data_IF_196020109917
#
_entry.id   IF_196020109917
#
_cell.length_a   1.000
_cell.length_b   1.000
_cell.length_c   1.000
_cell.angle_alpha   90.00
_cell.angle_beta   90.00
_cell.angle_gamma   90.00
#
_symmetry.space_group_name_H-M   'P 1'
#
loop_
_entity.id
_entity.type
_entity.pdbx_description
1 polymer ?
#
# COMPACT_ATOMS: atom_id res chain seq x y z
N UNK A 1 -4.11 -23.73 25.36
CA UNK A 1 -4.59 -25.06 24.91
C UNK A 1 -5.56 -25.03 23.88
N UNK A 2 -6.83 -24.76 24.65
CA UNK A 2 -8.46 -24.95 24.42
C UNK A 2 -8.36 -24.15 23.26
N UNK A 3 -8.41 -22.67 23.21
CA UNK A 3 -8.80 -21.81 22.37
C UNK A 3 -7.54 -21.97 20.86
N UNK A 4 -6.03 -22.48 21.12
CA UNK A 4 -5.45 -23.07 20.10
C UNK A 4 -6.39 -24.03 18.98
N UNK A 5 -6.56 -24.88 19.96
CA UNK A 5 -7.53 -26.46 19.40
C UNK A 5 -8.53 -25.95 18.70
N UNK A 6 -9.47 -24.76 19.39
CA UNK A 6 -10.18 -24.72 18.93
C UNK A 6 -10.21 -23.54 17.75
N UNK A 7 -9.39 -22.78 17.29
CA UNK A 7 -9.25 -21.59 16.49
C UNK A 7 -8.75 -22.52 15.22
N UNK A 8 -7.53 -23.68 15.41
CA UNK A 8 -7.42 -24.82 14.29
C UNK A 8 -8.57 -25.46 13.76
N UNK A 9 -9.68 -25.82 14.78
CA UNK A 9 -10.88 -26.60 14.02
C UNK A 9 -11.44 -24.87 13.17
N UNK A 10 -11.19 -24.27 13.59
CA UNK A 10 -12.14 -23.11 12.85
C UNK A 10 -11.12 -22.74 11.11
N UNK A 11 -9.94 -22.95 11.29
CA UNK A 11 -8.85 -22.68 10.12
C UNK A 11 -8.00 -23.97 10.12
N UNK A 12 -8.44 -24.98 9.36
CA UNK A 12 -8.28 -26.34 9.67
C UNK A 12 -6.72 -25.85 8.11
N UNK A 13 -6.11 -27.22 8.54
CA UNK A 13 -5.13 -27.55 7.70
C UNK A 13 -5.29 -28.20 6.10
N UNK A 14 -4.62 -28.45 4.98
CA UNK A 14 -4.95 -29.09 3.91
C UNK A 14 -6.02 -28.76 2.87
N UNK A 15 -6.43 -29.51 2.44
CA UNK A 15 -7.47 -28.95 1.54
C UNK A 15 -8.44 -28.21 1.72
N UNK A 16 -8.72 -27.96 3.19
CA UNK A 16 -9.96 -27.43 3.34
C UNK A 16 -9.21 -26.05 4.11
N UNK A 17 -8.09 -25.89 4.19
CA UNK A 17 -7.47 -24.75 4.32
C UNK A 17 -7.80 -23.29 3.59
N UNK A 18 -7.82 -22.09 4.26
CA UNK A 18 -7.72 -20.78 3.80
C UNK A 18 -6.55 -20.18 4.40
N UNK A 19 -5.98 -19.12 3.72
CA UNK A 19 -4.83 -18.07 4.04
C UNK A 19 -5.70 -16.81 4.22
N UNK A 20 -5.59 -16.38 5.88
CA UNK A 20 -5.42 -15.16 5.46
C UNK A 20 -4.44 -14.24 5.31
N UNK A 21 -4.81 -12.59 4.75
CA UNK A 21 -3.80 -11.79 4.27
C UNK A 21 -4.49 -10.81 5.01
N UNK A 22 -3.75 -10.34 5.96
CA UNK A 22 -3.23 -8.91 6.88
C UNK A 22 -2.90 -7.96 5.55
N UNK A 23 -3.40 -7.01 4.83
CA UNK A 23 -2.96 -6.07 3.91
C UNK A 23 -2.53 -4.44 4.93
N UNK A 24 -1.65 -3.90 4.66
CA UNK A 24 -1.03 -2.51 5.31
C UNK A 24 -0.51 -1.98 4.24
N UNK A 25 -0.73 -0.33 4.36
CA UNK A 25 0.17 0.27 3.54
C UNK A 25 1.19 1.00 4.42
N UNK A 26 0.60 1.51 5.48
CA UNK A 26 1.64 2.68 6.29
C UNK A 26 1.90 1.75 7.71
N UNK A 27 2.72 1.87 8.28
CA UNK A 27 3.80 1.65 9.61
C UNK A 27 3.65 3.19 10.33
N UNK A 28 2.93 4.08 10.70
CA UNK A 28 3.80 5.32 11.31
C UNK A 28 4.69 5.07 12.84
N UNK A 29 5.73 6.12 12.90
CA UNK A 29 6.50 5.41 14.39
C UNK A 29 5.57 6.13 15.01
N UNK A 30 4.79 6.82 15.30
CA UNK A 30 3.70 7.32 16.23
C UNK A 30 2.13 7.24 15.78
N UNK A 31 1.45 8.00 16.59
CA UNK A 31 0.20 8.08 16.18
C UNK A 31 -0.07 9.47 15.49
N UNK A 32 -0.90 9.17 14.35
CA UNK A 32 -1.46 10.59 13.80
C UNK A 32 -2.67 10.75 14.20
N UNK A 33 -2.70 12.14 14.89
CA UNK A 33 -4.33 12.65 15.13
C UNK A 33 -5.36 13.03 13.75
N UNK A 34 -4.41 13.35 12.42
CA UNK A 34 -5.21 13.22 11.36
C UNK A 34 -5.81 12.02 10.87
N UNK A 35 -5.08 10.63 11.20
CA UNK A 35 -5.49 9.65 10.90
C UNK A 35 -5.14 8.48 12.19
N UNK A 36 -6.16 8.50 13.11
CA UNK A 36 -6.17 7.90 14.26
C UNK A 36 -6.02 6.70 13.95
N UNK A 37 -6.46 6.22 13.39
CA UNK A 37 -7.10 5.18 13.01
C UNK A 37 -5.67 3.71 11.90
N UNK A 38 -4.83 4.61 11.78
CA UNK A 38 -3.88 4.25 11.01
C UNK A 38 -3.03 3.42 11.89
N UNK A 39 -2.44 2.54 11.29
CA UNK A 39 -0.89 1.56 12.12
C UNK A 39 -0.12 2.28 12.56
N UNK A 40 0.24 2.21 13.78
CA UNK A 40 1.37 2.86 14.70
C UNK A 40 2.10 1.21 15.26
N UNK A 41 3.99 1.93 15.18
CA UNK A 41 4.99 1.17 15.59
C UNK A 41 4.14 0.38 16.93
N UNK A 42 3.54 0.50 17.37
CA UNK A 42 2.96 0.13 18.78
C UNK A 42 1.69 -1.21 19.06
N UNK A 43 1.15 -0.57 18.30
CA UNK A 43 0.02 -1.39 17.53
C UNK A 43 0.38 -2.76 16.64
N UNK A 44 1.38 -2.00 15.70
CA UNK A 44 1.76 -3.36 14.55
C UNK A 44 3.04 -4.21 15.45
N UNK A 45 3.31 -3.63 16.36
CA UNK A 45 4.58 -4.48 17.48
C UNK A 45 3.15 -5.76 18.12
N UNK A 46 2.22 -4.91 18.87
CA UNK A 46 1.31 -6.17 19.86
C UNK A 46 0.49 -6.71 18.58
N UNK A 47 -0.11 -6.22 17.52
CA UNK A 47 -0.75 -7.21 16.40
C UNK A 47 0.83 -8.44 15.69
N UNK A 48 1.92 -8.09 15.51
CA UNK A 48 2.63 -9.22 15.42
C UNK A 48 3.07 -10.11 16.16
N UNK A 49 3.09 -9.76 17.36
CA UNK A 49 3.12 -10.70 18.63
C UNK A 49 2.53 -11.52 18.95
N UNK A 50 0.97 -10.66 18.42
CA UNK A 50 -0.12 -12.03 18.63
C UNK A 50 -0.07 -13.04 17.26
N UNK A 51 0.03 -12.24 16.40
CA UNK A 51 0.19 -12.87 15.16
C UNK A 51 1.23 -14.45 14.98
N UNK A 52 2.54 -13.88 15.59
CA UNK A 52 3.39 -15.16 15.84
C UNK A 52 2.92 -16.06 16.57
N UNK A 53 1.99 -15.70 17.97
CA UNK A 53 1.49 -16.75 18.60
C UNK A 53 0.30 -17.22 18.43
N UNK A 54 -0.50 -17.19 17.10
CA UNK A 54 -1.79 -17.64 17.07
C UNK A 54 -1.56 -18.16 15.84
N UNK A 55 -0.77 -17.81 14.77
CA UNK A 55 -0.94 -18.05 13.11
C UNK A 55 0.22 -18.82 12.56
N UNK A 56 0.04 -19.88 12.05
CA UNK A 56 1.64 -19.61 11.07
C UNK A 56 1.45 -19.06 9.42
N UNK A 57 2.46 -17.81 9.62
CA UNK A 57 3.00 -16.60 9.18
C UNK A 57 3.72 -17.32 8.58
N UNK A 58 3.66 -16.88 6.97
CA UNK A 58 4.24 -17.86 5.58
C UNK A 58 4.20 -16.44 4.87
N UNK A 59 5.56 -16.94 4.10
CA UNK A 59 5.83 -15.52 2.97
C UNK A 59 4.87 -16.07 2.27
N UNK A 60 4.45 -14.65 0.97
CA UNK A 60 3.07 -15.15 0.42
C UNK A 60 3.15 -15.77 -0.93
N UNK A 61 4.52 -15.86 -1.40
CA UNK A 61 4.70 -17.09 -2.44
C UNK A 61 4.61 -18.52 -2.08
N UNK A 62 5.05 -18.79 -0.66
CA UNK A 62 5.05 -20.37 0.10
C UNK A 62 3.61 -20.37 0.17
N UNK A 63 3.17 -19.51 1.03
CA UNK A 63 1.17 -19.72 0.98
C UNK A 63 0.25 -20.01 -0.01
N UNK A 64 0.43 -19.24 -1.41
CA UNK A 64 -0.40 -19.15 -2.63
C UNK A 64 0.46 -21.10 -3.26
N UNK A 65 1.37 -21.36 -3.41
CA UNK A 65 1.78 -22.53 -3.30
C UNK A 65 1.28 -23.51 -2.75
N UNK A 66 1.30 -23.53 -1.66
CA UNK A 66 0.80 -24.57 -0.50
C UNK A 66 -0.55 -24.57 -0.48
N UNK A 67 -1.23 -23.45 -0.69
CA UNK A 67 -3.03 -23.38 -0.79
C UNK A 67 -3.37 -24.17 -2.06
N UNK A 68 -2.31 -23.95 -3.56
CA UNK A 68 -2.65 -24.76 -4.72
C UNK A 68 -2.60 -26.05 -4.59
N UNK A 69 -1.33 -26.74 -3.82
CA UNK A 69 -0.97 -28.00 -3.33
C UNK A 69 -2.24 -29.06 -2.40
N UNK A 70 -2.62 -27.44 -1.62
CA UNK A 70 -3.63 -28.51 -0.55
C UNK A 70 -2.87 -28.87 0.74
N UNK A 71 -1.70 -28.42 0.97
CA UNK A 71 -0.79 -28.69 1.94
C UNK A 71 -0.43 -27.53 2.81
N UNK A 72 -1.42 -26.52 2.89
CA UNK A 72 -1.27 -25.51 3.43
C UNK A 72 -1.09 -25.81 5.15
N UNK A 73 -0.73 -25.25 6.04
CA UNK A 73 -0.82 -25.33 7.25
C UNK A 73 -2.52 -24.46 8.11
N UNK A 74 -2.80 -25.01 8.78
CA UNK A 74 -3.94 -25.18 9.97
C UNK A 74 -3.44 -23.10 10.73
N UNK A 75 -4.45 -22.19 10.61
CA UNK A 75 -4.22 -20.48 10.79
C UNK A 75 -2.88 -20.20 9.95
N UNK A 76 -3.28 -20.22 8.37
CA UNK A 76 -1.85 -19.63 7.80
C UNK A 76 -2.33 -18.16 7.18
N UNK A 77 -1.42 -17.59 7.64
CA UNK A 77 -1.44 -16.15 7.30
C UNK A 77 -0.16 -15.39 6.46
N UNK A 78 -0.60 -14.35 5.85
CA UNK A 78 0.17 -13.79 5.25
C UNK A 78 0.51 -12.53 5.45
N UNK A 79 1.40 -11.01 5.40
CA UNK A 79 1.30 -10.43 5.62
C UNK A 79 2.09 -9.30 4.54
N UNK A 80 0.67 -8.77 4.34
CA UNK A 80 1.11 -7.65 2.95
C UNK A 80 1.58 -6.05 3.02
N UNK A 81 2.27 -5.24 2.34
CA UNK A 81 2.06 -4.07 2.14
C UNK A 81 2.03 -3.44 0.84
N UNK A 82 1.10 -2.65 0.53
CA UNK A 82 0.66 -1.77 -0.65
C UNK A 82 1.72 -0.22 -0.84
N UNK A 83 1.78 0.34 -1.96
CA UNK A 83 2.63 1.13 -2.42
C UNK A 83 4.03 1.73 -2.58
N UNK A 84 4.43 1.18 -1.10
CA UNK A 84 5.88 1.20 -0.96
C UNK A 84 6.54 2.33 -0.05
N UNK A 85 5.66 2.69 0.74
CA UNK A 85 5.92 3.96 1.93
C UNK A 85 7.66 3.46 2.58
N UNK A 86 7.88 4.78 3.01
CA UNK A 86 9.42 4.66 3.35
C UNK A 86 9.16 4.16 4.97
N UNK A 87 7.90 4.47 5.88
CA UNK A 87 7.97 3.80 6.96
C UNK A 87 7.67 2.18 6.98
N UNK A 88 7.72 1.81 5.65
CA UNK A 88 7.45 0.09 5.33
C UNK A 88 9.04 -0.21 5.55
N UNK A 89 10.02 0.35 5.26
CA UNK A 89 11.36 0.15 5.53
C UNK A 89 11.60 0.51 7.04
N UNK A 90 11.22 1.82 7.17
CA UNK A 90 12.12 2.21 8.47
C UNK A 90 11.59 1.93 10.08
N UNK A 91 10.13 1.31 9.05
CA UNK A 91 9.49 1.20 10.89
C UNK A 91 8.89 -0.25 11.25
N UNK A 92 8.16 -0.65 10.26
CA UNK A 92 8.10 -2.17 10.03
C UNK A 92 8.73 -3.16 9.36
N UNK A 93 9.44 -3.17 8.85
CA UNK A 93 10.79 -3.90 8.99
C UNK A 93 11.60 -4.35 10.20
N UNK A 94 11.96 -3.57 11.09
CA UNK A 94 12.74 -3.97 12.00
C UNK A 94 11.60 -4.45 13.39
N UNK A 95 10.20 -3.89 13.03
CA UNK A 95 9.32 -4.92 14.08
C UNK A 95 9.15 -6.35 13.60
N UNK A 96 9.02 -6.43 12.16
CA UNK A 96 9.17 -7.78 11.09
C UNK A 96 10.06 -8.86 12.03
N UNK A 97 11.08 -8.64 11.72
CA UNK A 97 12.25 -8.93 12.13
C UNK A 97 12.62 -9.09 13.84
N UNK A 98 12.38 -8.98 14.45
CA UNK A 98 12.15 -8.67 15.58
C UNK A 98 10.98 -10.23 16.08
N UNK A 99 9.75 -10.27 15.19
CA UNK A 99 9.08 -11.09 15.63
C UNK A 99 9.21 -12.33 14.80
N UNK A 100 10.59 -12.35 13.81
CA UNK A 100 10.98 -13.54 12.92
C UNK A 100 9.72 -13.74 12.04
N UNK A 101 9.02 -12.68 11.51
CA UNK A 101 7.87 -12.89 10.56
C UNK A 101 8.34 -12.40 9.47
N UNK A 102 7.80 -12.83 8.45
CA UNK A 102 7.68 -12.34 6.66
C UNK A 102 6.99 -11.72 6.34
N UNK A 103 6.94 -10.31 5.35
CA UNK A 103 5.81 -10.00 4.93
C UNK A 103 6.25 -9.91 3.33
N UNK A 104 5.66 -9.39 2.18
CA UNK A 104 5.21 -9.18 0.90
C UNK A 104 5.15 -7.69 0.65
N UNK A 105 6.03 -6.69 0.43
CA UNK A 105 5.78 -5.82 -0.19
C UNK A 105 5.38 -5.69 -1.51
N UNK A 106 4.63 -4.76 -2.04
CA UNK A 106 3.60 -4.47 -3.12
C UNK A 106 4.56 -3.03 -3.87
N UNK A 107 5.45 -2.62 -4.66
CA UNK A 107 5.60 -1.24 -5.10
C UNK A 107 5.16 -1.11 -5.97
N UNK A 108 4.86 0.38 -5.90
CA UNK A 108 4.90 1.31 -7.13
C UNK A 108 5.75 1.89 -7.39
N UNK A 109 6.47 1.28 -8.36
CA UNK A 109 7.92 1.64 -8.59
C UNK A 109 8.09 3.63 -8.98
N UNK A 110 7.33 4.14 -9.86
CA UNK A 110 7.25 5.20 -9.97
C UNK A 110 6.91 6.58 -8.87
N UNK A 111 7.25 5.78 -7.58
CA UNK A 111 7.00 6.80 -6.74
C UNK A 111 8.30 6.71 -5.68
N UNK A 112 9.24 6.20 -6.03
CA UNK A 112 10.40 5.51 -5.38
C UNK A 112 11.66 6.70 -5.46
N UNK A 113 12.24 7.03 -4.35
CA UNK A 113 12.76 8.05 -4.24
C UNK A 113 12.79 9.99 -4.36
N UNK A 114 11.62 10.09 -3.86
CA UNK A 114 11.32 11.53 -3.92
C UNK A 114 9.92 11.73 -4.50
N UNK A 115 9.34 10.48 -5.21
CA UNK A 115 7.89 10.62 -5.66
C UNK A 115 7.07 10.88 -4.49
N UNK A 116 5.59 11.12 -4.75
CA UNK A 116 4.16 11.15 -4.03
C UNK A 116 3.41 11.45 -4.79
N UNK A 117 2.27 10.16 -3.84
CA UNK A 117 1.08 10.02 -4.93
C UNK A 117 0.05 10.83 -4.06
N UNK A 118 -1.37 10.77 -5.22
CA UNK A 118 -1.80 11.84 -5.51
C UNK A 118 -2.56 12.15 -4.07
N UNK A 119 -2.81 11.29 -3.45
CA UNK A 119 -3.75 11.21 -2.03
C UNK A 119 -2.43 12.20 -0.84
N UNK A 120 -1.42 11.51 -0.82
CA UNK A 120 -0.32 12.45 0.45
C UNK A 120 0.18 13.22 -0.39
N UNK A 121 -0.20 14.17 -1.28
CA UNK A 121 -0.19 15.77 -1.74
C UNK A 121 -1.28 15.94 -1.36
N UNK A 122 -2.38 15.56 -1.16
CA UNK A 122 -3.73 16.32 -0.86
C UNK A 122 -3.27 16.34 0.93
N UNK A 123 -2.86 15.11 1.32
CA UNK A 123 -3.02 14.96 2.70
C UNK A 123 -2.06 15.80 2.93
N UNK A 124 -1.20 15.82 3.12
CA UNK A 124 0.06 16.84 3.02
C UNK A 124 -0.17 18.37 2.77
N UNK A 125 -1.09 18.65 1.61
CA UNK A 125 -1.24 19.76 1.36
C UNK A 125 -2.44 20.56 2.58
N UNK A 126 -3.23 19.52 3.28
CA UNK A 126 -4.41 20.30 3.95
C UNK A 126 -3.53 19.88 5.69
N UNK A 127 -2.70 19.34 5.75
CA UNK A 127 -1.59 19.06 6.67
C UNK A 127 -1.09 20.07 6.87
N UNK A 128 -0.43 20.70 6.36
CA UNK A 128 0.86 21.69 5.93
C UNK A 128 -0.10 23.20 5.91
N UNK A 129 -1.47 23.34 5.06
CA UNK A 129 -2.09 24.88 5.46
C UNK A 129 -1.92 25.52 6.60
N UNK A 130 -1.94 26.38 6.20
CA UNK A 130 -1.74 27.28 7.90
C UNK A 130 -2.73 28.46 7.88
N UNK A 131 -2.93 28.50 6.64
CA UNK A 131 -4.50 29.41 6.32
C UNK A 131 -5.39 28.71 6.90
N UNK A 132 -6.51 29.20 7.36
CA UNK A 132 -8.25 28.60 8.47
C UNK A 132 -8.77 28.22 6.79
N UNK A 133 -8.56 28.73 5.73
CA UNK A 133 -9.67 28.38 4.31
C UNK A 133 -8.83 28.00 3.15
N UNK A 134 -8.89 27.36 2.63
CA UNK A 134 -8.17 26.64 1.56
C UNK A 134 -9.05 26.88 0.49
N UNK A 135 -8.79 28.03 -0.34
CA UNK A 135 -9.44 28.56 -1.47
C UNK A 135 -9.11 28.27 -2.80
N UNK A 136 -9.25 26.80 -2.91
CA UNK A 136 -10.00 25.74 -4.27
C UNK A 136 -10.60 25.99 -5.27
N UNK A 137 -11.48 27.01 -5.29
CA UNK A 137 -12.31 27.41 -6.49
C UNK A 137 -11.74 27.26 -7.76
N UNK A 138 -9.80 27.82 -8.07
CA UNK A 138 -9.72 28.31 -9.56
C UNK A 138 -9.91 26.85 -9.84
N UNK A 139 -9.62 25.60 -9.27
CA UNK A 139 -9.66 24.50 -9.77
C UNK A 139 -10.62 23.86 -9.66
N UNK A 140 -11.97 24.04 -9.45
CA UNK A 140 -13.68 24.04 -9.05
C UNK A 140 -13.62 22.65 -8.13
N UNK A 141 -12.53 23.43 -7.56
CA UNK A 141 -12.90 22.15 -6.08
C UNK A 141 -13.39 22.87 -4.50
N UNK A 142 -13.78 24.48 -4.84
CA UNK A 142 -14.68 25.16 -4.08
C UNK A 142 -13.39 25.09 -2.68
N UNK A 143 -13.91 25.66 -1.79
CA UNK A 143 -13.51 26.13 -0.32
C UNK A 143 -13.32 25.57 0.65
N UNK A 144 -12.88 25.10 1.29
CA UNK A 144 -12.73 23.95 2.66
C UNK A 144 -11.98 24.78 3.69
N UNK A 145 -12.93 24.53 4.36
CA UNK A 145 -12.08 24.86 6.05
C UNK A 145 -11.39 23.74 6.98
N UNK A 146 -9.67 24.58 7.19
CA UNK A 146 -8.98 23.73 7.38
C UNK A 146 -8.27 24.41 8.81
N UNK A 147 -8.71 25.32 9.62
CA UNK A 147 -8.08 26.02 10.50
C UNK A 147 -7.75 25.15 11.84
N UNK A 148 -8.50 24.06 12.09
CA UNK A 148 -8.35 23.07 13.38
C UNK A 148 -8.08 21.59 12.93
N UNK A 149 -8.05 20.59 13.87
CA UNK A 149 -7.58 19.26 13.30
C UNK A 149 -8.87 18.40 12.44
N UNK A 150 -10.11 18.88 13.38
CA UNK A 150 -11.08 18.62 13.03
C UNK A 150 -11.89 18.64 11.56
N UNK A 151 -11.45 20.09 11.29
CA UNK A 151 -11.71 20.46 9.83
C UNK A 151 -10.67 20.11 8.68
N UNK A 152 -9.50 19.90 9.29
CA UNK A 152 -8.35 18.83 8.22
C UNK A 152 -9.51 17.41 8.30
N UNK A 153 -9.69 17.44 9.40
CA UNK A 153 -10.34 15.38 8.87
C UNK A 153 -11.02 15.03 8.49
N UNK A 154 -11.91 16.43 8.08
CA UNK A 154 -13.25 16.42 6.97
C UNK A 154 -13.22 16.94 5.60
N UNK A 155 -11.82 17.79 5.42
CA UNK A 155 -11.34 18.60 4.14
C UNK A 155 -10.85 17.39 3.45
N UNK A 156 -9.90 16.86 4.27
CA UNK A 156 -9.20 15.45 2.65
C UNK A 156 -9.93 14.61 2.76
N UNK A 157 -11.10 14.09 2.95
CA UNK A 157 -11.47 12.78 2.65
C UNK A 157 -13.09 13.42 1.30
N UNK A 158 -13.41 14.66 1.61
CA UNK A 158 -14.15 15.80 0.67
C UNK A 158 -13.16 15.63 -0.63
N UNK A 159 -11.83 16.24 -0.77
CA UNK A 159 -11.00 16.75 -1.77
C UNK A 159 -10.56 15.44 -2.18
N UNK A 160 -10.16 14.07 -1.35
CA UNK A 160 -9.74 12.82 -1.69
C UNK A 160 -10.75 12.16 -3.27
N UNK A 161 -12.15 12.52 -2.77
CA UNK A 161 -12.92 12.02 -3.21
C UNK A 161 -13.60 12.84 -4.89
N UNK A 162 -13.17 13.90 -4.53
CA UNK A 162 -13.38 14.86 -5.50
C UNK A 162 -11.99 14.68 -6.84
N UNK A 163 -11.07 13.86 -6.64
CA UNK A 163 -9.98 14.07 -7.53
C UNK A 163 -9.70 12.61 -7.93
N UNK A 164 -10.06 11.44 -6.94
CA UNK A 164 -9.68 10.39 -6.63
C UNK A 164 -10.42 9.46 -8.22
N UNK A 165 -11.24 10.08 -9.20
CA UNK A 165 -11.53 9.36 -10.41
C UNK A 165 -11.49 10.68 -11.55
N UNK A 166 -10.91 11.92 -11.46
CA UNK A 166 -10.23 12.38 -12.42
C UNK A 166 -9.63 11.35 -13.36
N UNK A 167 -9.25 11.61 -14.40
CA UNK A 167 -7.89 10.93 -15.38
C UNK A 167 -6.39 11.44 -15.09
N UNK A 168 -5.86 10.46 -15.43
CA UNK A 168 -4.37 10.55 -14.59
C UNK A 168 -3.80 11.83 -14.83
N UNK A 169 -3.44 12.14 -15.62
CA UNK A 169 -2.81 13.26 -16.13
C UNK A 169 -3.76 14.71 -15.46
N UNK A 170 -4.73 14.53 -15.52
CA UNK A 170 -5.37 15.74 -14.83
C UNK A 170 -5.67 15.93 -13.20
N UNK A 171 -5.28 14.86 -13.18
CA UNK A 171 -5.34 14.86 -11.70
C UNK A 171 -3.84 14.97 -10.60
N UNK A 172 -2.89 14.85 -11.81
CA UNK A 172 -1.12 15.19 -11.26
C UNK A 172 -1.48 16.71 -11.31
N UNK A 173 -2.05 17.52 -12.43
CA UNK A 173 -2.17 18.74 -12.80
C UNK A 173 -2.63 19.24 -11.44
N UNK A 174 -4.13 18.57 -11.18
CA UNK A 174 -4.86 19.38 -9.98
C UNK A 174 -4.30 19.34 -8.89
N UNK A 175 -3.07 18.07 -8.74
CA UNK A 175 -2.89 18.04 -6.79
C UNK A 175 -1.67 19.15 -7.07
N UNK A 176 -0.84 19.22 -8.33
CA UNK A 176 0.46 19.90 -8.03
C UNK A 176 -0.13 21.35 -7.95
N UNK A 177 -1.39 21.99 -8.64
CA UNK A 177 -1.62 23.36 -8.64
C UNK A 177 -2.24 23.71 -7.18
N UNK A 178 -2.62 22.54 -6.71
CA UNK A 178 -3.48 22.48 -4.97
C UNK A 178 -2.39 23.05 -4.03
N UNK A 179 -0.98 22.22 -4.19
CA UNK A 179 0.04 22.55 -3.20
C UNK A 179 0.60 23.97 -3.77
N UNK A 180 0.46 24.31 -4.78
CA UNK A 180 1.47 25.69 -4.92
C UNK A 180 0.03 27.04 -4.55
N UNK A 181 -1.39 26.43 -4.43
CA UNK A 181 -2.24 27.41 -3.79
C UNK A 181 -2.34 28.08 -2.42
N UNK A 182 -2.08 26.28 -1.83
CA UNK A 182 -1.87 26.19 -0.39
C UNK A 182 -0.49 27.26 0.12
N UNK A 183 0.33 27.51 -0.99
CA UNK A 183 1.61 28.01 -0.81
C UNK A 183 2.84 26.98 0.07
N UNK A 184 2.59 25.52 0.11
CA UNK A 184 3.15 24.77 1.00
C UNK A 184 3.98 23.82 0.37
N UNK A 185 5.60 23.66 1.08
CA UNK A 185 6.21 22.80 0.53
C UNK A 185 6.18 21.41 1.20
N UNK A 186 6.10 20.16 0.03
CA UNK A 186 5.50 19.00 0.49
C UNK A 186 6.57 17.77 0.94
N UNK A 187 6.55 16.79 1.54
CA UNK A 187 7.30 16.39 1.84
C UNK A 187 8.35 15.05 0.53
N UNK A 188 9.46 15.06 0.48
CA UNK A 188 9.87 14.25 -0.81
C UNK A 188 10.11 12.73 0.03
N UNK A 189 9.98 12.46 0.90
CA UNK A 189 10.80 11.27 1.53
C UNK A 189 9.29 10.53 2.22
N UNK A 190 8.11 10.50 1.55
CA UNK A 190 7.31 9.73 2.21
C UNK A 190 7.11 8.07 1.48
N UNK A 191 8.20 7.92 0.19
CA UNK A 191 8.27 7.00 -0.46
C UNK A 191 9.45 6.39 -0.23
N UNK A 192 9.95 4.91 -0.50
CA UNK A 192 11.12 4.12 -0.17
C UNK A 192 12.11 4.74 -1.25
N UNK A 193 13.41 4.91 -1.14
CA UNK A 193 14.49 4.85 -2.02
C UNK A 193 14.85 3.56 -2.80
N UNK A 194 14.89 3.24 -3.56
CA UNK A 194 15.54 2.32 -4.27
C UNK A 194 16.68 1.19 -3.68
N UNK A 195 17.06 1.79 -2.36
CA UNK A 195 18.12 1.39 -1.84
C UNK A 195 17.65 0.53 -0.55
N UNK A 196 16.60 1.34 -0.17
CA UNK A 196 15.69 0.58 0.79
C UNK A 196 14.72 -0.58 0.50
N UNK A 197 14.29 -0.49 -0.65
CA UNK A 197 13.48 -2.14 -1.19
C UNK A 197 14.46 -2.87 -1.35
N UNK A 198 15.84 -2.81 -1.92
CA UNK A 198 16.88 -3.57 -1.96
C UNK A 198 17.02 -4.10 -0.52
N UNK A 199 17.27 -3.24 0.55
CA UNK A 199 17.18 -3.82 1.79
C UNK A 199 16.60 -4.63 2.63
N UNK A 200 14.62 -4.10 2.19
CA UNK A 200 13.87 -5.27 2.48
C UNK A 200 14.26 -6.59 1.89
N UNK A 201 14.52 -6.53 0.70
CA UNK A 201 14.84 -7.65 -0.17
C UNK A 201 15.86 -8.94 1.01
N UNK A 202 16.84 -8.30 0.82
CA UNK A 202 18.25 -8.89 1.72
C UNK A 202 17.46 -9.30 3.08
N UNK A 203 17.14 -8.52 3.66
CA UNK A 203 16.35 -9.05 4.82
C UNK A 203 15.54 -10.03 4.88
N UNK A 204 15.05 -10.79 3.19
CA UNK A 204 14.06 -11.94 3.71
C UNK A 204 12.99 -11.62 3.07
N UNK A 205 12.23 -10.12 2.80
CA UNK A 205 11.59 -9.80 2.32
C UNK A 205 10.48 -10.41 1.38
N UNK A 206 9.80 -10.46 0.91
CA UNK A 206 9.17 -10.26 -0.66
C UNK A 206 8.97 -9.86 -1.03
N UNK A 207 9.21 -8.85 -2.55
CA UNK A 207 8.84 -7.80 -2.92
C UNK A 207 8.08 -8.33 -3.96
N UNK A 208 6.47 -7.44 -4.71
CA UNK A 208 5.97 -7.78 -5.67
C UNK A 208 5.55 -6.67 -5.89
N UNK A 209 5.13 -6.24 -8.07
CA UNK A 209 5.08 -5.60 -8.63
C UNK A 209 3.49 -4.86 -8.09
N UNK A 210 3.18 -3.64 -8.20
CA UNK A 210 2.21 -3.04 -8.01
C UNK A 210 2.26 -1.56 -8.87
N UNK A 211 1.87 -1.79 -10.48
CA UNK A 211 1.65 -0.73 -11.21
C UNK A 211 3.44 -0.10 -11.16
N UNK A 212 3.45 1.23 -12.23
CA UNK A 212 4.41 1.88 -11.97
C UNK A 212 3.99 3.21 -11.11
N UNK A 213 2.50 3.83 -11.40
CA UNK A 213 1.96 4.88 -10.85
C UNK A 213 0.66 4.37 -10.18
N UNK A 214 0.51 3.34 -10.09
CA UNK A 214 -0.73 3.21 -9.03
C UNK A 214 -2.36 3.57 -9.75
N UNK A 215 -2.31 3.41 -11.07
CA UNK A 215 -3.80 3.87 -11.85
C UNK A 215 -4.67 2.65 -11.56
N UNK A 216 -5.89 2.99 -11.55
CA UNK A 216 -7.18 2.19 -11.96
C UNK A 216 -7.45 1.79 -12.83
N UNK A 217 -6.45 0.15 -13.39
CA UNK A 217 -6.31 -0.03 -14.72
C UNK A 217 -7.38 -0.22 -15.40
N UNK A 218 -8.55 -0.64 -14.92
CA UNK A 218 -10.38 -0.92 -15.77
C UNK A 218 -10.49 1.03 -16.45
N UNK A 219 -9.65 1.65 -16.12
CA UNK A 219 -9.86 3.21 -16.99
C UNK A 219 -8.81 3.69 -17.38
N UNK A 220 -7.72 2.91 -18.25
CA UNK A 220 -6.95 2.79 -18.93
C UNK A 220 -7.07 1.80 -20.37
N UNK A 221 -6.40 2.48 -21.54
CA UNK A 221 -6.28 1.68 -22.37
C UNK A 221 -5.41 0.55 -22.56
N UNK A 222 -5.66 -0.70 -23.17
CA UNK A 222 -5.24 -1.99 -22.82
C UNK A 222 -3.35 -1.73 -22.81
N UNK A 223 -3.09 -1.10 -23.52
CA UNK A 223 -1.55 -0.93 -23.91
C UNK A 223 -0.73 -0.16 -22.84
N UNK A 224 -1.53 0.74 -22.42
CA UNK A 224 -1.30 1.67 -21.39
C UNK A 224 -1.27 0.59 -20.02
N UNK A 225 -2.45 -0.03 -19.75
CA UNK A 225 -2.46 -0.79 -18.69
C UNK A 225 -1.10 -2.05 -19.10
N UNK A 226 -0.90 -2.45 -19.85
CA UNK A 226 0.30 -3.52 -20.30
C UNK A 226 1.82 -3.29 -19.67
N UNK A 227 2.02 -1.64 -20.19
CA UNK A 227 3.28 -1.03 -19.49
C UNK A 227 2.91 -0.64 -18.17
N UNK A 228 2.60 -0.35 -17.78
CA UNK A 228 1.71 -0.49 -16.26
C UNK A 228 1.96 -1.25 -15.19
N UNK A 229 1.98 -2.42 -16.35
CA UNK A 229 2.13 -3.88 -15.27
C UNK A 229 3.75 -4.29 -15.67
N UNK A 230 3.95 -4.56 -16.58
CA UNK A 230 5.45 -5.05 -17.40
C UNK A 230 6.43 -3.93 -16.59
N UNK A 231 6.19 -2.57 -16.82
CA UNK A 231 7.36 -1.75 -16.79
C UNK A 231 7.41 -1.79 -15.32
N UNK A 232 6.75 -1.90 -14.13
CA UNK A 232 6.53 -2.51 -12.87
C UNK A 232 7.73 -3.19 -12.22
N UNK A 233 7.22 -4.28 -12.73
CA UNK A 233 8.01 -5.66 -13.12
C UNK A 233 9.13 -5.47 -13.51
N UNK A 234 9.72 -5.36 -14.79
CA UNK A 234 11.12 -5.50 -15.40
C UNK A 234 11.81 -4.37 -14.10
N UNK A 235 11.54 -3.04 -13.79
CA UNK A 235 12.31 -2.35 -13.14
C UNK A 235 12.49 -3.13 -11.71
N UNK A 236 11.67 -4.04 -10.84
CA UNK A 236 11.74 -4.13 -9.52
C UNK A 236 12.57 -5.40 -9.84
N UNK A 237 12.45 -5.84 -10.74
CA UNK A 237 13.63 -7.54 -11.50
C UNK A 237 14.71 -6.63 -11.46
N UNK A 238 15.32 -5.54 -12.62
CA UNK A 238 16.07 -5.01 -12.66
C UNK A 238 17.36 -4.50 -11.02
N UNK A 239 16.25 -3.91 -10.25
CA UNK A 239 16.46 -3.75 -8.74
C UNK A 239 17.25 -4.41 -8.27
N UNK A 240 16.44 -5.54 -7.99
CA UNK A 240 16.47 -6.89 -7.61
C UNK A 240 17.62 -7.95 -7.72
N UNK A 241 17.72 -8.03 -9.27
CA UNK A 241 18.78 -9.15 -9.51
C UNK A 241 17.82 -10.70 -9.69
N UNK A 242 16.90 -10.42 -9.30
CA UNK A 242 15.41 -11.88 -9.00
C UNK A 242 14.44 -11.51 -9.75
N UNK A 243 13.71 -12.87 -10.42
CA UNK A 243 12.51 -12.90 -10.86
C UNK A 243 11.54 -12.29 -9.92
N UNK A 244 10.16 -11.60 -10.20
CA UNK A 244 9.04 -10.78 -9.07
C UNK A 244 7.78 -11.48 -9.59
N UNK A 245 7.19 -12.48 -9.13
CA UNK A 245 6.48 -13.21 -9.52
C UNK A 245 5.09 -12.94 -8.54
N UNK A 246 5.07 -12.07 -7.99
CA UNK A 246 3.66 -11.75 -7.28
C UNK A 246 3.60 -10.42 -7.65
N UNK A 247 1.79 -10.23 -7.85
CA UNK A 247 1.37 -8.95 -8.22
C UNK A 247 0.38 -8.29 -7.42
N UNK A 248 0.05 -7.28 -7.21
CA UNK A 248 -0.97 -6.84 -6.46
C UNK A 248 -1.56 -5.70 -7.16
N UNK A 249 -2.79 -5.69 -7.71
CA UNK A 249 -3.67 -4.55 -8.30
C UNK A 249 -4.37 -3.31 -7.53
N UNK A 250 -4.00 -2.55 -7.98
CA UNK A 250 -4.11 -1.03 -7.14
C UNK A 250 -5.63 -0.83 -7.20
N UNK A 251 -5.97 -0.76 -5.58
CA UNK A 251 -7.31 -0.35 -5.09
C UNK A 251 -8.31 -1.97 -5.02
N UNK A 252 -7.70 -3.19 -6.11
CA UNK A 252 -7.91 -4.49 -5.55
C UNK A 252 -9.51 -4.93 -6.17
N UNK A 253 -10.31 -4.23 -6.56
CA UNK A 253 -12.09 -4.63 -6.78
C UNK A 253 -11.73 -4.40 -8.45
N UNK A 254 -12.02 -6.37 -7.86
CA UNK A 254 -13.11 -7.03 -9.53
C UNK A 254 -13.81 -6.68 -10.49
N UNK A 255 -13.84 -6.14 -11.24
CA UNK A 255 -14.64 -5.40 -12.78
C UNK A 255 -14.84 -4.02 -12.66
N UNK A 256 -14.11 -3.41 -11.32
CA UNK A 256 -14.54 -1.62 -11.06
C UNK A 256 -12.95 -1.62 -11.36
N UNK A 257 -11.93 -1.82 -10.68
CA UNK A 257 -10.26 -1.55 -10.95
C UNK A 257 -9.51 -2.14 -11.56
N UNK A 258 -9.86 -3.38 -11.44
CA UNK A 258 -9.13 -4.03 -13.13
C UNK A 258 -10.59 -5.28 -13.47
N UNK A 259 -9.78 -6.18 -14.37
CA UNK A 259 -10.80 -6.69 -15.15
C UNK A 259 -9.61 -8.15 -15.97
N UNK A 260 -10.61 -9.20 -16.77
CA UNK A 260 -9.82 -10.44 -17.02
C UNK A 260 -8.61 -10.25 -17.51
N UNK A 261 -8.81 -9.34 -18.71
CA UNK A 261 -7.17 -9.10 -19.86
C UNK A 261 -6.35 -8.42 -18.72
N UNK A 262 -6.83 -7.65 -17.57
CA UNK A 262 -5.12 -7.33 -16.93
C UNK A 262 -4.93 -8.86 -16.09
N UNK A 263 -5.75 -9.18 -15.80
CA UNK A 263 -4.82 -10.91 -15.01
C UNK A 263 -4.29 -11.65 -15.88
N UNK A 264 -4.87 -11.49 -17.34
CA UNK A 264 -4.11 -12.26 -18.43
C UNK A 264 -2.77 -11.91 -18.51
N UNK A 265 -2.62 -10.20 -18.96
CA UNK A 265 -1.47 -9.32 -18.73
C UNK A 265 -0.22 -9.61 -17.06
N UNK A 266 -0.77 -9.74 -16.21
CA UNK A 266 -0.48 -9.81 -14.66
C UNK A 266 0.00 -11.01 -14.74
N UNK A 267 0.18 -12.07 -15.63
CA UNK A 267 0.00 -13.66 -15.85
C UNK A 267 1.75 -13.88 -16.45
N UNK A 268 1.62 -12.65 -17.65
CA UNK A 268 3.20 -13.10 -18.39
C UNK A 268 4.60 -13.03 -17.87
#
# INVERSE_FOLDING_TARGET
>A
MLFRTAFALALPAGPRASLSILIFHRVLPRPDPLFPGEMDAARFDALLGWLRDWFNVLPLAEAVARLRQGNLPARAAAITFDDGYADNHDVALPILQRHGLSATFFIAVGFLGGGRMFNDTVIETVRRCEQPVLDLSPLDLGRHVVGSLEEKQQAIPALLNQIKYQPFAQRLETVGALADIAGVRLPDDLMMTRQQVQALHKAGMGIGAHTVHHPILARLKPEEAEREITDSRDELQALLGEPVTLFAYPNGKPGADYRPEHVAMARR
#
